data_IF_895206915815
#
_entry.id   IF_895206915815
#
_cell.length_a   1.000
_cell.length_b   1.000
_cell.length_c   1.000
_cell.angle_alpha   90.00
_cell.angle_beta   90.00
_cell.angle_gamma   90.00
#
_symmetry.space_group_name_H-M   'P 1'
#
loop_
_entity.id
_entity.type
_entity.pdbx_description
1 polymer ?
#
# COMPACT_ATOMS: atom_id res chain seq x y z
N UNK A 1 3.57 7.90 -32.44
CA UNK A 1 2.13 7.60 -31.52
C UNK A 1 3.30 7.22 -30.50
N UNK A 2 2.92 7.40 -29.26
CA UNK A 2 3.76 7.02 -27.36
C UNK A 2 3.79 5.43 -27.44
N UNK A 3 4.75 5.17 -27.26
CA UNK A 3 5.44 3.71 -27.07
C UNK A 3 4.36 2.88 -26.22
N UNK A 4 4.21 1.80 -26.73
CA UNK A 4 3.23 0.54 -25.96
C UNK A 4 3.71 0.43 -24.55
N UNK A 5 4.52 0.55 -24.43
CA UNK A 5 5.66 0.46 -23.27
C UNK A 5 5.04 1.84 -22.10
N UNK A 6 5.00 2.73 -22.24
CA UNK A 6 4.47 4.03 -22.06
C UNK A 6 3.27 3.17 -20.83
N UNK A 7 2.37 3.04 -21.69
CA UNK A 7 1.21 2.63 -20.84
C UNK A 7 1.19 1.22 -19.77
N UNK A 8 2.49 0.42 -19.71
CA UNK A 8 3.13 -0.74 -18.75
C UNK A 8 3.77 0.44 -17.37
N UNK A 9 4.39 1.31 -18.08
CA UNK A 9 5.16 1.99 -16.98
C UNK A 9 4.31 2.82 -16.24
N UNK A 10 2.92 3.34 -16.89
CA UNK A 10 1.77 4.00 -15.76
C UNK A 10 1.15 2.84 -14.98
N UNK A 11 0.94 2.17 -15.48
CA UNK A 11 0.45 0.44 -15.03
C UNK A 11 1.29 0.43 -13.54
N UNK A 12 2.43 -0.24 -13.96
CA UNK A 12 3.93 -0.15 -12.64
C UNK A 12 3.89 0.92 -11.37
N UNK A 13 3.95 1.43 -11.98
CA UNK A 13 4.22 2.82 -11.50
C UNK A 13 2.80 3.10 -10.32
N UNK A 14 1.53 2.98 -10.70
CA UNK A 14 0.34 2.46 -9.55
C UNK A 14 0.85 1.21 -8.64
N UNK A 15 1.00 0.11 -9.35
CA UNK A 15 1.13 -1.16 -8.89
C UNK A 15 1.95 -0.72 -7.56
N UNK A 16 3.06 -0.74 -7.64
CA UNK A 16 4.47 0.66 -6.96
C UNK A 16 3.82 0.50 -5.34
N UNK A 17 2.58 1.59 -6.02
CA UNK A 17 2.16 2.21 -4.25
C UNK A 17 1.49 1.22 -3.94
N UNK A 18 0.58 0.51 -4.27
CA UNK A 18 -0.46 -0.67 -3.41
C UNK A 18 -0.54 -1.37 -4.51
N UNK A 19 -1.02 -2.90 -4.34
CA UNK A 19 -1.37 -3.83 -4.90
C UNK A 19 -2.92 -3.13 -5.62
N UNK A 20 -3.49 -4.24 -6.84
CA UNK A 20 -4.93 -3.89 -7.51
C UNK A 20 -5.84 -3.86 -6.77
N UNK A 21 -5.88 -5.01 -5.86
CA UNK A 21 -7.36 -4.84 -5.34
C UNK A 21 -7.72 -3.99 -4.23
N UNK A 22 -6.73 -3.18 -3.91
CA UNK A 22 -7.00 -1.77 -2.79
C UNK A 22 -7.16 -0.43 -4.24
N UNK A 23 -6.93 -0.46 -5.09
CA UNK A 23 -7.55 0.82 -6.21
C UNK A 23 -9.26 0.82 -6.27
N UNK A 24 -9.47 2.14 -6.35
CA UNK A 24 -11.04 2.30 -7.26
C UNK A 24 -10.81 1.60 -8.49
N UNK A 25 -12.41 0.58 -8.81
CA UNK A 25 -12.69 0.34 -9.78
C UNK A 25 -12.75 0.99 -10.99
N UNK A 26 -12.68 2.45 -10.71
CA UNK A 26 -12.58 3.06 -12.47
C UNK A 26 -11.29 3.09 -12.42
N UNK A 27 -10.01 3.63 -11.96
CA UNK A 27 -8.60 3.05 -11.72
C UNK A 27 -8.08 1.38 -12.42
N UNK A 28 -8.52 0.66 -11.56
CA UNK A 28 -8.36 -0.61 -11.82
C UNK A 28 -8.97 -0.88 -13.29
N UNK A 29 -10.35 -0.44 -13.84
CA UNK A 29 -10.40 -0.45 -15.26
C UNK A 29 -9.74 0.16 -16.16
N UNK A 30 -9.45 1.11 -15.44
CA UNK A 30 -8.84 2.24 -16.91
C UNK A 30 -7.16 1.31 -16.52
N UNK A 31 -6.67 0.85 -15.63
CA UNK A 31 -5.18 0.15 -16.11
C UNK A 31 -5.58 -1.39 -16.73
N UNK A 32 -6.04 -1.66 -16.36
CA UNK A 32 -6.81 -3.47 -17.34
C UNK A 32 -6.66 -2.89 -18.49
N UNK A 33 -7.62 -1.42 -18.90
CA UNK A 33 -7.73 -0.94 -20.86
C UNK A 33 -5.97 -0.91 -21.03
N UNK A 34 -5.44 0.20 -20.38
CA UNK A 34 -3.78 0.25 -20.61
C UNK A 34 -2.99 -0.79 -20.77
N UNK A 35 -3.26 -1.43 -20.02
CA UNK A 35 -2.32 -2.80 -19.99
C UNK A 35 -2.80 -3.70 -21.75
N UNK A 36 -4.21 -3.67 -21.73
CA UNK A 36 -4.47 -4.96 -22.78
C UNK A 36 -4.34 -4.10 -23.96
N UNK A 37 -4.00 -2.77 -24.08
CA UNK A 37 -4.16 -1.92 -25.19
C UNK A 37 -2.55 -1.91 -25.62
N UNK A 38 -1.80 -2.05 -24.85
CA UNK A 38 -0.10 -2.27 -24.75
C UNK A 38 -0.18 -3.55 -25.84
N UNK A 39 -0.39 -4.88 -25.00
CA UNK A 39 -0.22 -6.31 -25.29
C UNK A 39 -0.84 -5.99 -26.63
N UNK A 40 -2.09 -5.61 -26.94
CA UNK A 40 -2.65 -5.91 -28.69
C UNK A 40 -1.69 -4.97 -29.62
N UNK A 41 -1.56 -4.05 -29.33
CA UNK A 41 -0.56 -2.94 -30.21
C UNK A 41 0.87 -3.89 -30.19
N UNK A 42 1.65 -4.45 -29.22
CA UNK A 42 2.82 -5.12 -29.42
C UNK A 42 2.59 -6.73 -30.11
N UNK A 43 1.32 -7.10 -29.79
CA UNK A 43 1.38 -8.57 -30.24
C UNK A 43 0.99 -7.96 -31.88
N UNK A 44 0.43 -7.09 -31.84
CA UNK A 44 0.62 -6.51 -33.60
C UNK A 44 1.89 -7.04 -34.82
N UNK A 45 2.42 -5.89 -33.84
CA UNK A 45 3.67 -5.55 -34.08
C UNK A 45 4.70 -7.08 -34.77
N UNK A 46 4.08 -8.01 -34.12
CA UNK A 46 5.09 -9.52 -34.05
C UNK A 46 3.83 -10.10 -34.95
N UNK A 47 2.96 -10.13 -35.56
CA UNK A 47 1.97 -11.09 -36.57
C UNK A 47 2.16 -12.44 -37.54
N UNK A 48 3.42 -12.21 -37.74
CA UNK A 48 4.00 -13.09 -38.46
C UNK A 48 4.14 -14.03 -38.48
N UNK A 49 3.98 -15.38 -38.68
CA UNK A 49 4.28 -16.52 -38.49
C UNK A 49 5.29 -17.12 -38.19
N UNK A 50 6.53 -16.83 -38.25
CA UNK A 50 7.47 -16.89 -37.51
C UNK A 50 8.20 -16.08 -36.44
N UNK A 51 7.59 -15.05 -36.02
CA UNK A 51 7.51 -13.98 -34.90
C UNK A 51 6.56 -14.28 -33.47
N UNK A 52 5.41 -15.09 -34.07
CA UNK A 52 4.19 -15.66 -33.11
C UNK A 52 4.81 -16.21 -32.32
N UNK A 53 5.90 -17.61 -32.40
CA UNK A 53 6.55 -18.58 -31.59
C UNK A 53 7.77 -17.53 -31.07
N UNK A 54 7.96 -16.44 -30.75
CA UNK A 54 8.97 -15.61 -30.58
C UNK A 54 8.90 -15.84 -28.99
N UNK A 55 9.98 -15.55 -27.95
CA UNK A 55 9.63 -15.00 -26.22
C UNK A 55 9.23 -14.47 -25.90
N UNK A 56 9.01 -13.59 -27.21
CA UNK A 56 8.18 -12.01 -26.79
C UNK A 56 6.86 -12.41 -26.97
N UNK A 57 6.28 -12.86 -28.34
CA UNK A 57 5.23 -13.31 -27.92
C UNK A 57 4.08 -14.31 -27.03
N UNK A 58 5.02 -15.01 -26.60
CA UNK A 58 5.10 -16.00 -25.59
C UNK A 58 4.86 -15.20 -24.19
N UNK A 59 5.73 -14.22 -24.00
CA UNK A 59 5.78 -13.42 -22.58
C UNK A 59 4.27 -12.72 -22.59
N UNK A 60 4.22 -11.91 -24.34
CA UNK A 60 2.56 -10.84 -24.27
C UNK A 60 1.37 -11.76 -24.08
N UNK A 61 1.36 -13.17 -24.44
CA UNK A 61 0.26 -14.25 -24.19
C UNK A 61 0.17 -14.33 -22.37
N UNK A 62 1.12 -14.68 -22.22
CA UNK A 62 0.91 -14.46 -20.39
C UNK A 62 0.82 -13.13 -20.11
N UNK A 63 1.15 -12.26 -20.43
CA UNK A 63 0.55 -10.82 -19.65
C UNK A 63 -0.99 -10.84 -20.06
N UNK A 64 -1.54 -11.10 -21.69
CA UNK A 64 -2.76 -11.04 -21.71
C UNK A 64 -3.45 -12.02 -20.44
N UNK A 65 -2.97 -12.99 -20.34
CA UNK A 65 -4.03 -13.57 -18.88
C UNK A 65 -4.30 -13.11 -18.11
N UNK A 66 -3.05 -12.42 -17.63
CA UNK A 66 -2.60 -12.28 -16.22
C UNK A 66 -3.90 -11.11 -16.28
N UNK A 67 -4.18 -10.14 -17.21
CA UNK A 67 -5.25 -9.09 -17.40
C UNK A 67 -6.84 -9.53 -17.26
N UNK A 68 -7.09 -10.78 -18.18
CA UNK A 68 -8.48 -11.18 -18.94
C UNK A 68 -8.98 -11.97 -17.23
N UNK A 69 -8.44 -12.34 -16.46
CA UNK A 69 -8.97 -13.31 -15.42
C UNK A 69 -9.14 -12.76 -14.05
N UNK A 70 -9.43 -10.98 -14.00
CA UNK A 70 -8.92 -10.58 -13.00
C UNK A 70 -7.82 -10.24 -12.96
N UNK A 71 -7.12 -8.99 -13.04
CA UNK A 71 -5.71 -8.78 -12.73
C UNK A 71 -4.73 -9.07 -12.14
N UNK A 72 -3.96 -10.11 -12.29
CA UNK A 72 -3.11 -10.55 -11.32
C UNK A 72 -1.94 -10.16 -11.16
N UNK A 73 -1.84 -9.05 -10.27
CA UNK A 73 -1.23 -8.07 -10.22
C UNK A 73 0.44 -8.93 -9.88
N UNK A 74 0.84 -9.52 -9.43
CA UNK A 74 2.04 -10.39 -9.07
C UNK A 74 2.69 -11.16 -10.14
N UNK A 75 1.54 -11.98 -11.05
CA UNK A 75 1.87 -12.83 -12.48
C UNK A 75 2.47 -11.50 -13.43
N UNK A 76 1.60 -10.45 -13.34
CA UNK A 76 1.37 -8.98 -14.61
C UNK A 76 3.10 -8.47 -14.08
N UNK A 77 3.42 -8.64 -13.26
CA UNK A 77 4.85 -7.74 -12.79
C UNK A 77 5.89 -8.64 -13.38
N UNK A 78 5.79 -9.87 -13.17
CA UNK A 78 6.62 -11.15 -12.84
C UNK A 78 6.63 -11.10 -14.79
N UNK A 79 5.32 -11.63 -15.59
CA UNK A 79 5.70 -11.67 -17.27
C UNK A 79 6.47 -9.93 -17.96
N UNK A 80 6.02 -8.97 -17.14
CA UNK A 80 6.25 -7.84 -17.34
C UNK A 80 8.31 -7.64 -17.14
N UNK A 81 7.98 -8.26 -16.32
CA UNK A 81 9.86 -8.26 -16.12
C UNK A 81 10.54 -8.97 -17.21
N UNK A 82 10.21 -10.25 -17.41
CA UNK A 82 10.45 -10.89 -18.19
C UNK A 82 10.44 -10.42 -20.07
N UNK A 83 10.13 -9.09 -20.17
CA UNK A 83 9.24 -8.44 -21.45
C UNK A 83 10.69 -7.72 -21.63
N UNK A 84 11.11 -6.49 -20.17
CA UNK A 84 11.61 -6.28 -19.78
C UNK A 84 13.60 -6.28 -20.49
N UNK A 85 13.24 -7.87 -20.32
CA UNK A 85 14.88 -8.72 -20.07
C UNK A 85 14.86 -8.97 -21.54
N UNK A 86 13.88 -9.32 -22.17
CA UNK A 86 13.88 -9.51 -23.95
C UNK A 86 13.99 -8.39 -24.03
N UNK A 87 13.91 -7.39 -23.85
CA UNK A 87 14.35 -5.43 -24.72
C UNK A 87 15.60 -5.28 -24.40
N UNK A 88 16.27 -5.44 -23.38
CA UNK A 88 17.66 -5.34 -22.56
C UNK A 88 18.05 -6.30 -23.99
N UNK A 89 18.04 -7.49 -24.70
CA UNK A 89 19.10 -8.47 -25.37
C UNK A 89 18.81 -7.36 -27.04
N UNK A 90 18.33 -6.78 -27.26
CA UNK A 90 18.45 -5.80 -28.50
C UNK A 90 18.98 -4.82 -28.53
N UNK A 91 19.58 -4.14 -29.65
CA UNK A 91 19.79 -2.81 -29.80
C UNK A 91 18.82 -1.27 -29.85
N UNK A 92 19.00 -0.90 -28.54
CA UNK A 92 17.55 -0.02 -28.33
C UNK A 92 18.12 1.12 -28.50
N UNK A 93 17.59 2.59 -28.85
CA UNK A 93 17.96 3.82 -29.18
C UNK A 93 17.77 4.68 -27.49
N UNK A 94 18.42 5.48 -27.73
CA UNK A 94 18.24 5.75 -26.23
C UNK A 94 16.92 6.40 -25.60
N UNK A 95 15.95 6.98 -26.65
CA UNK A 95 14.54 7.28 -25.84
C UNK A 95 13.88 6.05 -25.24
N UNK A 96 14.47 4.55 -26.08
CA UNK A 96 13.78 3.12 -25.21
C UNK A 96 14.32 2.64 -24.68
N UNK A 97 15.85 2.75 -24.60
CA UNK A 97 16.54 2.66 -23.06
C UNK A 97 16.30 3.35 -21.54
N UNK A 98 16.12 4.43 -21.89
CA UNK A 98 15.56 5.34 -20.48
C UNK A 98 14.40 4.83 -19.99
N UNK A 99 13.53 4.31 -20.99
CA UNK A 99 12.23 3.78 -21.00
C UNK A 99 12.12 2.76 -19.93
N UNK A 100 13.14 2.17 -21.01
CA UNK A 100 12.95 0.46 -20.28
C UNK A 100 13.68 0.89 -18.81
N UNK A 101 14.67 1.45 -18.68
CA UNK A 101 15.38 1.77 -17.29
C UNK A 101 14.31 2.19 -16.18
N UNK A 102 13.54 2.80 -16.46
CA UNK A 102 12.39 3.34 -15.28
C UNK A 102 11.33 2.80 -15.19
N UNK A 103 10.68 1.92 -16.56
CA UNK A 103 9.92 0.70 -16.22
C UNK A 103 10.63 -0.41 -15.19
N UNK A 104 11.75 -0.76 -15.56
CA UNK A 104 12.46 -2.08 -14.79
C UNK A 104 12.48 -1.42 -13.12
N UNK A 105 12.76 -0.07 -13.13
CA UNK A 105 13.02 0.10 -11.14
C UNK A 105 11.12 0.38 -10.85
N UNK A 106 10.41 0.47 -11.76
CA UNK A 106 9.29 0.37 -11.05
C UNK A 106 8.79 -0.52 -10.89
N UNK A 107 8.76 -1.76 -11.97
CA UNK A 107 8.69 -3.22 -12.03
C UNK A 107 9.66 -4.36 -10.69
N UNK A 108 10.57 -3.54 -10.01
CA UNK A 108 11.59 -3.82 -9.33
C UNK A 108 10.78 -3.74 -8.25
N UNK A 109 10.54 -2.42 -7.69
CA UNK A 109 9.88 -2.08 -6.95
C UNK A 109 8.07 -2.64 -6.25
N UNK A 110 7.47 -2.90 -7.57
CA UNK A 110 6.13 -3.68 -7.47
C UNK A 110 6.08 -4.69 -6.80
N UNK A 111 7.04 -5.33 -7.44
CA UNK A 111 7.56 -7.11 -7.37
C UNK A 111 8.09 -7.30 -6.16
N UNK A 112 8.87 -6.72 -5.62
CA UNK A 112 9.24 -6.65 -3.83
C UNK A 112 7.73 -6.43 -3.11
N UNK A 113 7.13 -5.28 -2.67
CA UNK A 113 6.17 -4.85 -2.33
C UNK A 113 4.89 -5.94 -2.40
N UNK A 114 4.81 -6.46 -4.05
CA UNK A 114 3.48 -7.37 -3.87
C UNK A 114 4.06 -9.01 -3.29
N UNK A 115 5.17 -8.92 -3.65
CA UNK A 115 5.70 -10.31 -2.77
C UNK A 115 5.89 -10.43 -1.32
N UNK A 116 5.79 -9.83 -0.76
CA UNK A 116 5.46 -9.12 0.55
C UNK A 116 4.08 -9.21 0.98
N UNK A 117 3.84 -8.84 0.33
CA UNK A 117 1.90 -8.68 0.45
C UNK A 117 1.55 -10.13 0.30
N UNK A 118 1.48 -11.39 -0.70
CA UNK A 118 1.21 -12.46 -0.77
C UNK A 118 1.87 -13.16 -0.12
N UNK A 119 3.11 -13.14 0.55
CA UNK A 119 3.96 -14.09 1.07
C UNK A 119 3.02 -13.91 2.43
N UNK A 120 2.58 -12.68 3.13
CA UNK A 120 2.43 -12.11 4.52
C UNK A 120 1.21 -12.80 4.44
N UNK A 121 0.48 -13.16 3.23
CA UNK A 121 -1.38 -13.65 3.52
C UNK A 121 -1.06 -15.26 3.62
N UNK A 122 0.02 -15.57 2.55
CA UNK A 122 0.57 -16.83 2.44
C UNK A 122 0.79 -17.67 3.91
N UNK A 123 1.60 -17.42 4.25
CA UNK A 123 1.85 -17.47 6.10
C UNK A 123 0.84 -17.02 6.55
N UNK A 124 0.14 -16.49 6.53
CA UNK A 124 -1.18 -15.87 7.60
C UNK A 124 -2.30 -17.16 7.46
N UNK A 125 -2.45 -16.92 6.13
CA UNK A 125 -3.25 -18.47 5.71
C UNK A 125 -2.87 -20.17 6.36
N UNK A 126 -2.18 -20.10 6.33
CA UNK A 126 -1.21 -21.45 6.79
C UNK A 126 -1.22 -21.61 8.22
N UNK A 127 -1.26 -20.99 9.02
CA UNK A 127 -1.18 -20.41 10.36
C UNK A 127 -2.86 -20.70 10.63
N UNK A 128 -3.92 -20.01 10.12
CA UNK A 128 -5.29 -20.22 10.28
C UNK A 128 -5.63 -21.53 9.94
N UNK A 129 -5.00 -21.91 9.10
CA UNK A 129 -5.55 -23.72 8.81
C UNK A 129 -5.13 -24.51 10.30
N UNK A 130 -4.28 -24.22 11.33
CA UNK A 130 -4.07 -24.91 12.31
C UNK A 130 -4.74 -23.85 13.40
N UNK A 131 -5.56 -23.33 13.19
CA UNK A 131 -6.45 -22.59 14.31
C UNK A 131 -8.31 -22.44 14.50
N UNK A 132 -7.75 -22.76 15.88
CA UNK A 132 -10.27 -22.76 15.86
C UNK A 132 -10.80 -21.48 15.43
N UNK A 133 -11.65 -21.03 14.84
CA UNK A 133 -12.41 -19.90 14.95
C UNK A 133 -12.11 -18.93 15.88
N UNK A 134 -12.61 -19.14 17.46
CA UNK A 134 -12.50 -18.88 18.60
C UNK A 134 -10.60 -18.30 18.55
N UNK A 135 -9.90 -18.89 18.87
CA UNK A 135 -8.54 -18.86 18.44
C UNK A 135 -7.94 -17.29 17.80
N UNK A 136 -8.66 -18.00 16.37
CA UNK A 136 -8.47 -16.10 15.54
C UNK A 136 -9.18 -15.16 16.16
N UNK A 137 -10.49 -15.29 16.38
CA UNK A 137 -10.50 -13.51 17.33
C UNK A 137 -10.07 -13.57 18.29
N UNK A 138 -9.74 -14.61 19.12
CA UNK A 138 -8.93 -13.77 20.37
C UNK A 138 -7.58 -13.61 20.23
N UNK A 139 -6.85 -14.12 18.93
CA UNK A 139 -5.56 -13.76 18.31
C UNK A 139 -5.69 -12.48 17.56
N UNK A 140 -7.25 -11.97 16.98
CA UNK A 140 -7.16 -10.46 16.51
C UNK A 140 -7.58 -9.85 17.70
N UNK A 141 -8.35 -9.91 18.27
CA UNK A 141 -8.51 -8.88 19.64
C UNK A 141 -6.80 -8.66 20.38
N UNK A 142 -6.86 -9.48 20.85
CA UNK A 142 -5.20 -9.58 21.19
C UNK A 142 -4.36 -8.14 20.56
N UNK A 143 -4.01 -8.61 18.91
CA UNK A 143 -3.24 -7.73 18.13
C UNK A 143 -3.83 -6.43 18.25
N UNK A 144 -5.24 -5.88 18.21
CA UNK A 144 -5.99 -4.98 17.76
C UNK A 144 -5.71 -4.14 19.02
N UNK A 145 -5.79 -4.57 20.28
CA UNK A 145 -5.09 -3.95 22.00
C UNK A 145 -3.81 -3.96 22.00
N UNK A 146 -3.33 -4.45 21.83
CA UNK A 146 -1.79 -4.43 21.99
C UNK A 146 -0.70 -3.35 20.87
N UNK A 147 -1.44 -3.75 19.44
CA UNK A 147 -0.06 -2.73 18.18
C UNK A 147 -1.63 -2.19 17.99
N UNK A 148 -2.71 -2.54 17.40
CA UNK A 148 -3.85 -1.56 17.01
C UNK A 148 -4.03 -0.36 17.48
N UNK A 149 -4.10 -0.03 19.03
CA UNK A 149 -4.95 0.53 20.11
C UNK A 149 -3.60 1.04 20.44
N UNK A 150 -2.23 0.80 21.42
CA UNK A 150 -1.34 0.90 21.94
C UNK A 150 -0.46 1.51 21.14
N UNK A 151 0.14 0.85 20.13
CA UNK A 151 1.34 1.15 19.55
C UNK A 151 0.81 1.81 17.60
N UNK A 152 -0.39 2.06 17.61
CA UNK A 152 -0.82 2.78 16.37
C UNK A 152 -1.17 3.78 16.56
N UNK A 153 -2.68 3.62 16.98
CA UNK A 153 -3.59 4.81 17.23
C UNK A 153 -3.32 5.88 18.24
N UNK A 154 -2.90 5.22 19.26
CA UNK A 154 -2.34 6.19 20.30
C UNK A 154 -1.33 7.26 20.27
N UNK A 155 0.02 6.74 19.37
CA UNK A 155 0.56 7.31 18.60
C UNK A 155 0.19 8.40 17.77
N UNK A 156 -0.59 7.72 17.35
CA UNK A 156 -1.12 8.61 15.51
C UNK A 156 -1.95 9.56 15.87
N UNK A 157 -2.65 9.44 16.79
CA UNK A 157 -2.86 10.81 17.55
C UNK A 157 -1.93 11.63 18.28
N UNK A 158 -0.95 11.08 19.18
CA UNK A 158 -0.15 12.17 19.86
C UNK A 158 0.26 12.60 18.73
N UNK A 159 1.09 12.17 17.47
CA UNK A 159 1.32 12.72 16.44
C UNK A 159 0.41 14.04 16.10
N UNK A 160 -0.63 13.74 15.49
CA UNK A 160 -1.63 14.72 14.98
C UNK A 160 -1.59 15.51 15.75
N UNK A 161 -1.92 15.51 17.64
CA UNK A 161 -2.16 16.75 18.63
C UNK A 161 -1.33 17.37 18.30
N UNK A 162 0.66 17.08 18.51
CA UNK A 162 1.83 17.70 18.31
C UNK A 162 2.04 18.52 16.85
N UNK A 163 1.21 17.67 15.92
CA UNK A 163 1.51 18.62 14.62
C UNK A 163 0.92 19.38 14.50
N UNK A 164 -0.51 20.13 15.10
CA UNK A 164 -1.09 21.13 15.42
C UNK A 164 -0.30 22.51 16.23
N UNK A 165 0.23 21.88 16.39
CA UNK A 165 1.09 23.19 17.81
C UNK A 165 2.55 23.22 17.68
N UNK A 166 3.42 22.19 16.66
CA UNK A 166 5.01 22.32 16.58
C UNK A 166 5.12 23.35 15.55
N UNK A 167 6.30 23.90 15.16
CA UNK A 167 6.97 25.11 14.08
C UNK A 167 6.77 24.31 12.85
N UNK A 168 7.21 24.07 11.73
CA UNK A 168 7.43 23.74 10.41
C UNK A 168 9.01 22.78 10.98
N UNK A 169 9.65 23.71 11.05
CA UNK A 169 11.26 22.62 11.52
C UNK A 169 10.56 21.28 12.70
N UNK A 170 10.12 21.23 13.91
CA UNK A 170 10.16 20.86 14.37
C UNK A 170 9.32 19.38 14.07
N UNK A 171 8.44 20.04 12.90
CA UNK A 171 7.29 19.04 12.05
C UNK A 171 7.79 17.89 11.39
N UNK A 172 9.07 18.75 10.82
CA UNK A 172 9.98 17.80 9.84
C UNK A 172 10.70 17.13 10.96
N UNK A 173 11.18 17.28 11.60
CA UNK A 173 11.84 16.57 12.70
C UNK A 173 11.36 15.60 13.44
N UNK A 174 9.72 15.52 14.09
CA UNK A 174 8.82 14.67 14.42
C UNK A 174 8.71 13.52 13.28
N UNK A 175 8.64 13.99 12.12
CA UNK A 175 8.41 12.92 10.82
C UNK A 175 10.04 12.13 10.81
N UNK A 176 11.42 12.83 10.43
CA UNK A 176 12.24 12.27 10.48
C UNK A 176 12.90 11.24 11.22
N UNK A 177 13.44 12.46 12.06
CA UNK A 177 13.97 12.31 13.65
C UNK A 177 13.42 11.61 14.80
N UNK A 178 12.50 12.23 15.22
CA UNK A 178 11.70 12.16 15.92
C UNK A 178 12.18 13.10 17.17
N UNK A 179 10.75 13.13 18.33
CA UNK A 179 11.30 14.33 18.88
C UNK A 179 10.46 14.26 20.17
N UNK A 180 11.10 15.41 20.82
CA UNK A 180 10.72 14.93 22.99
C UNK A 180 9.68 16.23 22.68
N UNK A 181 8.81 15.73 23.08
CA UNK A 181 7.70 16.75 23.45
C UNK A 181 7.36 16.59 24.50
N UNK A 182 6.09 17.80 25.51
CA UNK A 182 5.45 17.50 26.53
C UNK A 182 5.30 16.08 27.14
N UNK A 183 4.46 15.11 26.31
CA UNK A 183 4.00 14.07 26.35
C UNK A 183 5.05 13.11 26.71
N UNK A 184 5.89 12.96 25.88
CA UNK A 184 7.45 12.38 26.27
C UNK A 184 8.27 12.35 25.27
N UNK A 185 9.10 11.27 24.30
CA UNK A 185 10.32 11.10 23.87
C UNK A 185 9.09 9.88 22.11
N UNK A 186 8.82 11.08 21.25
CA UNK A 186 8.07 10.78 20.19
C UNK A 186 8.89 9.97 19.29
N UNK A 187 9.22 8.54 18.86
CA UNK A 187 9.69 8.57 17.72
C UNK A 187 9.58 9.22 15.98
N UNK A 188 10.54 8.90 15.31
CA UNK A 188 10.15 9.10 13.95
C UNK A 188 9.00 8.64 13.66
N UNK A 189 8.31 9.66 12.76
CA UNK A 189 6.82 8.31 12.13
C UNK A 189 7.20 7.21 11.00
N UNK A 190 8.06 7.95 10.09
CA UNK A 190 8.51 7.02 8.94
C UNK A 190 8.53 5.61 9.09
N UNK A 191 8.75 5.33 10.08
CA UNK A 191 9.10 3.88 10.39
C UNK A 191 8.15 3.21 10.67
N UNK A 192 7.15 4.11 11.93
CA UNK A 192 5.70 3.35 12.05
C UNK A 192 5.09 3.05 10.55
N UNK A 193 4.89 4.00 9.79
CA UNK A 193 4.33 4.21 8.60
C UNK A 193 4.43 2.63 7.94
N UNK A 194 6.19 2.29 7.62
CA UNK A 194 6.24 1.52 6.39
C UNK A 194 5.95 0.24 7.21
N UNK A 195 5.69 -0.14 8.89
CA UNK A 195 5.96 -1.23 9.94
C UNK A 195 4.09 -1.54 9.90
N UNK A 196 3.60 -0.81 9.51
CA UNK A 196 1.51 -0.88 9.70
C UNK A 196 1.28 -2.11 8.99
N UNK A 197 1.53 -1.89 7.63
CA UNK A 197 0.93 -3.25 7.22
C UNK A 197 1.63 -4.62 7.72
N UNK A 198 2.98 -4.34 8.14
CA UNK A 198 3.50 -5.91 8.53
C UNK A 198 3.39 -6.02 10.38
N UNK A 199 2.87 -4.89 10.74
CA UNK A 199 2.91 -5.66 12.59
C UNK A 199 1.51 -5.05 12.63
N UNK A 200 0.27 -4.66 11.63
CA UNK A 200 -0.70 -5.23 12.38
C UNK A 200 -1.46 -5.45 11.05
N UNK A 201 -1.93 -5.08 9.73
CA UNK A 201 -2.42 -5.39 9.34
C UNK A 201 -2.36 -7.10 8.90
N UNK A 202 -1.40 -7.87 8.39
CA UNK A 202 -0.92 -8.94 8.18
C UNK A 202 -0.74 -10.08 9.23
N UNK A 203 -1.26 -9.39 10.33
CA UNK A 203 -1.41 -10.44 12.26
C UNK A 203 -3.03 -10.49 12.09
N UNK A 204 -3.56 -10.29 11.40
CA UNK A 204 -5.30 -10.27 11.25
C UNK A 204 -5.42 -11.32 10.51
N UNK A 205 -6.33 -12.65 11.16
CA UNK A 205 -6.86 -13.49 10.61
C UNK A 205 -7.99 -13.06 9.93
N UNK A 206 -8.95 -12.16 10.61
CA UNK A 206 -10.34 -11.76 9.86
C UNK A 206 -9.99 -10.94 8.56
N UNK A 207 -10.40 -11.55 7.86
CA UNK A 207 -9.92 -10.88 5.78
C UNK A 207 -10.90 -9.38 6.08
N UNK A 208 -11.86 -9.35 6.40
CA UNK A 208 -12.82 -8.09 6.09
C UNK A 208 -12.01 -6.96 7.36
N UNK A 209 -11.51 -7.60 8.38
CA UNK A 209 -11.05 -6.23 9.03
C UNK A 209 -9.93 -5.83 9.05
N UNK A 210 -8.96 -6.95 7.70
CA UNK A 210 -7.52 -6.73 7.14
C UNK A 210 -7.43 -5.85 6.21
N UNK A 211 -8.55 -5.97 5.28
CA UNK A 211 -8.89 -5.28 3.96
C UNK A 211 -9.35 -4.12 4.50
N UNK A 212 -10.24 -3.68 5.50
CA UNK A 212 -10.37 -2.61 5.62
C UNK A 212 -9.54 -1.45 6.35
N UNK A 213 -8.54 -2.23 7.26
CA UNK A 213 -6.95 -1.86 7.17
C UNK A 213 -5.67 -1.02 6.25
N UNK A 214 -6.19 -2.07 6.06
CA UNK A 214 -5.34 -2.16 4.75
C UNK A 214 -5.52 -0.84 2.97
N UNK A 215 -6.85 -0.72 3.67
CA UNK A 215 -7.42 0.40 2.49
C UNK A 215 -7.22 1.85 3.39
N UNK A 216 -7.37 2.00 4.76
CA UNK A 216 -7.41 3.05 5.32
C UNK A 216 -5.66 3.47 5.17
N UNK A 217 -4.92 2.14 5.13
CA UNK A 217 -3.23 2.66 4.95
C UNK A 217 -3.20 3.41 3.84
N UNK A 218 -3.48 2.63 2.97
CA UNK A 218 -3.14 3.00 1.26
C UNK A 218 -3.88 4.37 1.17
N UNK A 219 -4.59 4.71 1.42
CA UNK A 219 -5.11 6.04 1.79
C UNK A 219 -4.56 7.01 2.34
N UNK A 220 -3.76 6.88 3.39
CA UNK A 220 -3.14 7.90 4.36
C UNK A 220 -1.76 7.87 3.30
N UNK A 221 -1.05 6.41 2.73
CA UNK A 221 0.07 6.75 2.04
C UNK A 221 -0.06 7.62 1.10
N UNK A 222 -0.71 8.04 0.46
CA UNK A 222 -0.83 8.91 -0.73
C UNK A 222 -0.37 9.89 -0.48
N UNK A 223 -0.56 10.46 0.92
CA UNK A 223 -0.77 11.88 1.46
C UNK A 223 0.90 11.88 2.03
N UNK A 224 1.36 10.85 2.81
CA UNK A 224 1.97 10.76 3.44
C UNK A 224 3.39 10.96 2.82
N UNK A 225 3.85 10.66 1.73
CA UNK A 225 5.21 10.90 1.26
C UNK A 225 5.35 12.10 0.33
N UNK A 226 4.31 13.09 0.20
CA UNK A 226 4.17 14.02 -0.61
C UNK A 226 3.65 15.46 0.27
N UNK A 227 4.16 15.44 1.57
CA UNK A 227 4.23 16.25 2.45
C UNK A 227 4.65 17.73 2.03
N UNK A 228 5.93 17.26 0.96
CA UNK A 228 6.38 18.47 0.29
C UNK A 228 5.68 19.19 -0.37
N UNK A 229 5.12 18.75 -1.53
CA UNK A 229 3.77 19.28 -2.55
C UNK A 229 2.53 19.61 -2.13
N UNK A 230 1.83 18.86 -0.72
CA UNK A 230 0.68 18.89 -0.06
C UNK A 230 0.57 19.64 0.74
N UNK A 231 1.73 20.14 1.42
CA UNK A 231 1.92 20.92 2.63
C UNK A 231 1.55 20.08 4.20
N UNK A 232 1.80 20.59 5.50
CA UNK A 232 1.57 19.99 6.63
C UNK A 232 0.51 19.98 7.18
N UNK A 233 -0.36 21.30 6.75
CA UNK A 233 -1.83 21.24 7.04
C UNK A 233 -2.43 20.02 6.24
N UNK A 234 -2.47 19.99 4.81
CA UNK A 234 -3.13 19.05 4.52
C UNK A 234 -2.38 17.54 4.58
N UNK A 235 -1.41 17.05 5.25
CA UNK A 235 -1.02 16.14 5.89
C UNK A 235 -1.40 15.86 7.22
N UNK A 236 -1.62 17.09 8.27
CA UNK A 236 -2.41 16.86 9.12
C UNK A 236 -3.55 15.97 9.22
N UNK A 237 -4.47 16.72 8.15
CA UNK A 237 -5.69 16.78 7.48
C UNK A 237 -5.64 15.31 6.96
N UNK A 238 -4.67 14.39 6.18
CA UNK A 238 -4.87 13.35 5.91
C UNK A 238 -4.50 12.22 6.96
N UNK A 239 -3.50 12.28 8.54
CA UNK A 239 -3.28 12.01 9.62
C UNK A 239 -4.84 11.40 10.35
N UNK A 240 -5.67 12.84 10.16
CA UNK A 240 -7.21 12.66 10.42
C UNK A 240 -7.95 11.89 10.00
N UNK A 241 -8.35 11.48 9.35
CA UNK A 241 -8.73 10.63 8.69
C UNK A 241 -8.52 9.26 8.34
N UNK A 242 -7.17 8.92 8.28
CA UNK A 242 -6.74 7.41 8.80
C UNK A 242 -6.86 7.49 10.52
N UNK A 243 -6.60 8.27 11.48
CA UNK A 243 -6.75 7.92 12.83
C UNK A 243 -8.77 7.75 12.96
N UNK A 244 -9.29 8.36 12.10
CA UNK A 244 -11.34 8.40 11.91
C UNK A 244 -11.15 7.27 11.49
N UNK A 245 -10.36 6.51 10.52
CA UNK A 245 -10.91 5.55 9.71
C UNK A 245 -10.84 4.22 10.33
N UNK A 246 -9.22 4.09 11.79
CA UNK A 246 -9.07 3.11 12.21
C UNK A 246 -9.43 2.92 13.58
N UNK A 247 -10.41 4.12 13.66
CA UNK A 247 -11.07 3.95 15.14
C UNK A 247 -12.67 3.57 14.60
N UNK A 248 -13.26 3.90 13.60
CA UNK A 248 -14.30 3.51 13.12
C UNK A 248 -13.98 1.52 12.39
N UNK A 249 -12.91 1.47 12.56
CA UNK A 249 -12.51 -0.20 11.94
C UNK A 249 -12.13 -0.94 13.32
N UNK A 250 -12.06 -0.17 14.25
CA UNK A 250 -11.91 -1.02 15.99
C UNK A 250 -13.60 -1.37 16.39
N UNK A 251 -14.40 0.07 16.52
CA UNK A 251 -15.73 0.10 16.85
C UNK A 251 -16.25 -0.92 16.09
N UNK A 252 -16.32 -1.25 15.07
CA UNK A 252 -17.06 -2.24 14.22
C UNK A 252 -16.98 -3.38 14.85
N UNK A 253 -15.31 -3.72 15.44
CA UNK A 253 -15.08 -4.85 16.07
C UNK A 253 -15.22 -5.44 17.23
N UNK A 254 -15.78 -4.63 17.84
CA UNK A 254 -16.40 -4.30 19.41
C UNK A 254 -15.50 -4.26 20.31
N UNK A 255 -14.23 -2.90 19.78
CA UNK A 255 -13.56 -1.83 20.92
C UNK A 255 -14.84 -0.49 20.91
N UNK A 256 -15.37 -0.49 21.92
CA UNK A 256 -16.04 0.53 22.19
C UNK A 256 -15.67 2.00 22.71
N UNK A 257 -14.59 1.53 23.81
CA UNK A 257 -13.78 2.47 24.45
C UNK A 257 -12.16 2.61 23.95
N UNK A 258 -11.80 3.90 23.97
CA UNK A 258 -10.04 4.26 23.85
C UNK A 258 -9.45 4.16 25.06
N UNK A 259 -8.34 3.07 25.34
CA UNK A 259 -7.90 3.28 26.62
C UNK A 259 -6.57 3.33 25.94
N UNK A 260 -5.75 4.61 26.42
CA UNK A 260 -4.49 5.17 26.40
C UNK A 260 -3.83 4.46 27.43
N UNK A 261 -2.28 4.29 26.93
CA UNK A 261 -1.46 4.05 28.13
C UNK A 261 0.05 4.36 28.39
N UNK A 262 0.24 5.25 27.39
CA UNK A 262 1.25 6.12 27.51
C UNK A 262 0.77 7.77 27.09
N UNK A 263 0.31 7.65 25.79
CA UNK A 263 0.27 9.53 25.29
C UNK A 263 -1.62 9.79 25.18
N UNK A 264 -1.62 10.44 26.09
CA UNK A 264 -3.30 11.23 26.80
C UNK A 264 -3.75 12.64 25.67
N UNK A 265 -3.53 11.96 24.37
CA UNK A 265 -3.58 13.72 23.94
C UNK A 265 -5.15 14.16 23.84
N UNK A 266 -6.23 13.33 24.17
CA UNK A 266 -7.45 13.57 24.26
C UNK A 266 -7.85 13.14 25.22
N UNK A 267 -7.57 12.37 26.40
CA UNK A 267 -8.08 11.84 28.04
C UNK A 267 -7.40 10.43 27.76
N UNK A 268 -8.30 9.42 28.96
CA UNK A 268 -8.11 8.10 28.58
C UNK A 268 -9.38 7.55 29.42
N UNK A 269 -9.97 6.24 29.00
CA UNK A 269 -11.03 5.85 28.55
C UNK A 269 -12.32 6.25 27.89
N UNK A 270 -12.07 6.79 26.72
CA UNK A 270 -12.63 7.94 26.16
C UNK A 270 -13.79 6.97 24.87
N UNK A 271 -14.95 7.18 24.88
CA UNK A 271 -15.75 6.23 24.14
C UNK A 271 -14.99 6.84 22.11
N UNK A 272 -15.09 5.42 21.66
CA UNK A 272 -14.32 5.88 20.49
C UNK A 272 -15.36 6.85 19.31
N UNK A 273 -16.45 6.78 19.66
CA UNK A 273 -17.36 7.59 19.06
C UNK A 273 -17.26 9.42 19.65
N UNK A 274 -17.18 9.25 20.80
CA UNK A 274 -16.50 10.24 21.34
C UNK A 274 -15.05 11.24 20.62
N UNK A 275 -14.39 10.51 20.49
CA UNK A 275 -13.18 10.98 20.04
C UNK A 275 -13.16 10.96 18.78
N UNK A 276 -14.06 10.34 18.19
CA UNK A 276 -13.99 10.53 16.96
C UNK A 276 -14.52 12.39 16.20
N UNK A 277 -15.55 12.36 17.41
CA UNK A 277 -15.94 13.77 17.13
C UNK A 277 -15.11 15.08 17.80
N UNK A 278 -13.72 14.61 18.45
CA UNK A 278 -13.21 15.46 18.60
C UNK A 278 -12.06 16.21 17.64
N UNK A 279 -11.73 15.73 16.72
CA UNK A 279 -10.48 16.31 15.53
C UNK A 279 -11.70 16.15 14.01
#
# INVERSE_FOLDING_TARGET
>A
MPSPLKNFLEVASFIEKRPVEFLDTEIQGKLNGKARESVEKLKKSLEKKELIETKAYKVLVFLESDIKSGFDDLAFVQHLSNLIEIYRLTDLNEDLDELIRELDSKVNSAKKKLLEHHVALENLNQKAKEMSDNDKQKADLDTLQKIGIFYVLEYTLQVMYEMNNLSDEDKKKLLEDGLQVKAGNLPAFIPLQETFRKELCYKIYNEQLRNKLLVVFYKFDEVFYNYNEVGWENWVGGLRVFNSALLGAFEGFGFAEFKAAIYYPYGNNIKISELINKF
#
